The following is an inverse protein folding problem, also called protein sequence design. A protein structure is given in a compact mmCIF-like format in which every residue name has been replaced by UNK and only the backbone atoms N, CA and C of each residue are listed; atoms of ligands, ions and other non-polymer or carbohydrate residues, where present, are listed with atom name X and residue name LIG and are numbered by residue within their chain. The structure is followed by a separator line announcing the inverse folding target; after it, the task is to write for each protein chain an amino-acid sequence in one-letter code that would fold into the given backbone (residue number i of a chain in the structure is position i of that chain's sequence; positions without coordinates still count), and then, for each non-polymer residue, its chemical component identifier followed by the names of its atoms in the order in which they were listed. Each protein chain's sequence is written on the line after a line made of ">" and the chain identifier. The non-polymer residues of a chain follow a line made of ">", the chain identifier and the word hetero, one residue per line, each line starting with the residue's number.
data_IF_348555363820
#
_entry.id   IF_348555363820
#
_cell.length_a   1.000
_cell.length_b   1.000
_cell.length_c   1.000
_cell.angle_alpha   90.00
_cell.angle_beta   90.00
_cell.angle_gamma   90.00
#
_symmetry.space_group_name_H-M   'P 1'
#
loop_
_entity.id
_entity.type
_entity.pdbx_description
1 polymer ?
#
# COMPACT_ATOMS: atom_id res chain seq x y z
N UNK A 1 15.09 2.45 17.71
CA UNK A 1 15.35 4.12 17.44
C UNK A 1 14.14 4.34 16.52
N UNK A 2 13.05 5.32 17.39
CA UNK A 2 11.46 5.58 16.28
C UNK A 2 11.80 6.63 15.40
N UNK A 3 11.25 6.48 14.45
CA UNK A 3 11.70 7.94 13.41
C UNK A 3 10.19 7.91 12.65
N UNK A 4 10.01 9.01 13.03
CA UNK A 4 8.47 10.02 12.60
C UNK A 4 8.99 10.07 10.87
N UNK A 5 7.88 10.01 10.25
CA UNK A 5 7.85 11.12 9.15
C UNK A 5 6.42 11.71 9.15
N UNK A 6 6.39 13.05 8.46
CA UNK A 6 5.50 13.83 8.34
C UNK A 6 4.30 13.10 7.25
N UNK A 7 3.16 13.84 7.57
CA UNK A 7 2.12 13.76 6.42
C UNK A 7 2.03 14.62 6.24
N UNK A 8 2.48 15.08 4.59
CA UNK A 8 2.39 15.95 3.64
C UNK A 8 0.81 15.99 3.16
N UNK A 9 0.13 16.81 3.63
CA UNK A 9 -1.40 17.04 2.86
C UNK A 9 -1.18 18.11 1.93
N UNK A 10 -0.88 17.78 0.36
CA UNK A 10 -1.40 18.73 -0.60
C UNK A 10 -2.26 19.62 -0.25
N UNK A 11 -2.28 20.62 -0.44
CA UNK A 11 -2.67 22.00 0.26
C UNK A 11 -2.77 22.64 1.43
N UNK A 12 -2.19 23.68 2.08
CA UNK A 12 -2.52 24.67 2.93
C UNK A 12 -2.47 24.05 4.68
N UNK A 13 -1.21 24.28 5.36
CA UNK A 13 -0.94 24.73 6.36
C UNK A 13 -1.86 23.82 7.39
N UNK A 14 -1.10 22.97 8.43
CA UNK A 14 -0.83 23.42 9.55
C UNK A 14 -2.08 22.07 10.78
N UNK A 15 -1.75 21.13 10.62
CA UNK A 15 -2.01 20.21 12.13
C UNK A 15 -1.51 19.06 11.62
N UNK A 16 0.08 18.65 12.47
CA UNK A 16 0.50 17.40 12.42
C UNK A 16 -0.06 16.75 13.16
N UNK A 17 -1.01 15.93 13.16
CA UNK A 17 -1.42 14.41 13.47
C UNK A 17 -0.55 13.39 13.61
N UNK A 18 0.53 13.23 14.28
CA UNK A 18 1.48 11.77 14.25
C UNK A 18 0.56 10.77 14.67
N UNK A 19 0.47 9.42 13.50
CA UNK A 19 0.65 8.28 13.54
C UNK A 19 1.58 7.48 13.97
N UNK A 20 2.26 7.07 14.60
CA UNK A 20 3.17 6.03 14.92
C UNK A 20 2.88 4.13 13.98
N UNK A 21 3.80 4.27 12.85
CA UNK A 21 3.35 2.67 12.54
C UNK A 21 4.84 2.56 13.05
N UNK A 22 4.38 1.00 13.34
CA UNK A 22 5.37 0.09 13.92
C UNK A 22 5.80 -1.03 12.88
N UNK A 23 6.89 -1.03 11.91
CA UNK A 23 6.93 -0.95 10.62
C UNK A 23 7.43 -2.43 11.16
N UNK A 24 6.57 -4.18 11.05
CA UNK A 24 6.86 -5.23 10.92
C UNK A 24 6.40 -5.95 9.52
N UNK A 25 5.82 -4.71 8.70
CA UNK A 25 4.94 -5.33 7.70
C UNK A 25 5.66 -5.38 6.40
N UNK A 26 5.85 -6.77 5.52
CA UNK A 26 6.69 -6.41 4.44
C UNK A 26 5.76 -5.56 2.93
N UNK A 27 6.73 -4.63 2.94
CA UNK A 27 5.81 -3.98 1.57
C UNK A 27 6.19 -4.36 0.55
N UNK A 28 4.80 -4.48 0.08
CA UNK A 28 4.50 -5.17 -1.96
C UNK A 28 5.06 -3.34 -2.63
N UNK A 29 6.59 -3.72 -3.60
CA UNK A 29 6.50 -2.53 -4.74
C UNK A 29 6.06 -3.30 -5.47
N UNK A 30 5.16 -2.44 -6.29
CA UNK A 30 4.19 -2.24 -7.67
C UNK A 30 5.18 -1.51 -8.94
N UNK A 31 5.04 -2.41 -10.07
CA UNK A 31 5.73 -2.00 -11.23
C UNK A 31 4.63 -1.90 -12.46
N UNK A 32 4.78 -1.07 -13.42
CA UNK A 32 4.01 -1.18 -14.71
C UNK A 32 4.39 -2.79 -14.97
N UNK A 33 5.37 -3.61 -14.91
CA UNK A 33 5.86 -5.04 -15.48
C UNK A 33 5.37 -5.69 -14.30
N UNK A 34 4.82 -5.07 -13.30
CA UNK A 34 4.35 -6.25 -12.39
C UNK A 34 2.55 -6.73 -12.97
N UNK A 35 2.97 -8.16 -12.34
CA UNK A 35 1.70 -9.27 -12.83
C UNK A 35 0.64 -9.03 -11.50
N UNK A 36 -0.64 -8.55 -12.33
CA UNK A 36 -2.01 -8.25 -10.92
C UNK A 36 -2.00 -9.54 -10.22
N UNK A 37 -2.32 -10.67 -10.67
CA UNK A 37 -2.37 -11.85 -10.05
C UNK A 37 -1.22 -12.38 -9.33
N UNK A 38 -0.24 -12.03 -9.79
CA UNK A 38 1.27 -12.66 -8.48
C UNK A 38 1.24 -11.69 -7.41
N UNK A 39 0.87 -10.26 -7.54
CA UNK A 39 0.75 -9.24 -6.96
C UNK A 39 -0.34 -9.57 -5.57
N UNK A 40 -1.68 -9.83 -6.11
CA UNK A 40 -2.90 -10.29 -5.74
C UNK A 40 -2.27 -11.53 -4.46
N UNK A 41 -1.75 -12.62 -4.80
CA UNK A 41 -1.54 -13.87 -4.32
C UNK A 41 -0.35 -13.51 -3.25
N UNK A 42 0.39 -12.50 -3.09
CA UNK A 42 0.86 -11.81 -1.99
C UNK A 42 0.08 -10.95 -1.13
N UNK A 43 -0.96 -10.49 -1.82
CA UNK A 43 -1.97 -9.08 -0.73
C UNK A 43 -2.39 -10.07 -0.30
N UNK A 44 -3.15 -11.38 -0.55
CA UNK A 44 -4.05 -12.39 0.19
C UNK A 44 -3.12 -13.55 1.01
N UNK A 45 -1.95 -13.83 0.93
CA UNK A 45 -1.06 -14.07 1.96
C UNK A 45 -0.79 -13.61 2.89
N UNK A 46 -0.39 -11.93 2.91
CA UNK A 46 -0.12 -11.26 3.84
C UNK A 46 -1.39 -11.13 4.75
N UNK A 47 -2.56 -10.92 4.06
CA UNK A 47 -3.69 -10.73 4.91
C UNK A 47 -4.50 -11.92 5.44
N UNK A 48 -4.29 -12.74 5.04
CA UNK A 48 -3.81 -13.85 5.80
C UNK A 48 -3.45 -14.79 7.31
N UNK A 49 -1.66 -14.04 6.94
CA UNK A 49 -0.78 -14.33 7.81
C UNK A 49 -1.09 -13.12 9.09
N UNK A 50 -0.91 -11.44 8.47
CA UNK A 50 -1.17 -10.39 9.49
C UNK A 50 -2.20 -9.66 9.87
N UNK A 51 -3.31 -9.64 8.47
CA UNK A 51 -4.39 -9.36 8.46
C UNK A 51 -4.59 -7.51 7.64
N UNK A 52 -2.76 -7.25 7.48
CA UNK A 52 -2.54 -6.12 7.10
C UNK A 52 -1.41 -6.34 5.94
N UNK A 53 -1.77 -5.32 4.56
CA UNK A 53 -0.86 -5.54 3.71
C UNK A 53 -0.56 -3.99 2.97
N UNK A 54 0.53 -3.71 2.84
CA UNK A 54 0.95 -2.48 2.20
C UNK A 54 1.63 -2.40 0.91
N UNK A 55 0.60 -1.84 0.12
CA UNK A 55 0.96 -2.15 -1.41
C UNK A 55 1.69 -0.58 -1.80
N UNK A 56 2.68 -0.22 -2.73
CA UNK A 56 3.34 0.92 -3.10
C UNK A 56 3.35 1.10 -4.42
N UNK A 57 3.45 2.15 -5.12
CA UNK A 57 3.29 2.03 -6.28
C UNK A 57 3.87 3.66 -6.86
N UNK A 58 4.73 3.90 -8.20
CA UNK A 58 4.88 4.77 -8.57
C UNK A 58 4.12 4.97 -10.01
N UNK A 59 3.94 6.14 -10.66
CA UNK A 59 2.78 6.43 -11.46
C UNK A 59 1.76 5.65 -12.05
N UNK A 60 1.54 6.71 -13.08
CA UNK A 60 -0.27 5.46 -13.16
C UNK A 60 0.14 4.28 -13.93
N UNK A 61 0.65 3.88 -14.56
CA UNK A 61 1.19 1.94 -14.75
C UNK A 61 0.59 1.22 -13.72
N UNK A 62 2.06 1.36 -12.82
CA UNK A 62 2.27 0.52 -11.27
C UNK A 62 1.08 0.66 -10.26
N UNK A 63 0.18 2.20 -10.50
CA UNK A 63 -0.19 2.28 -10.01
C UNK A 63 -1.71 1.48 -10.33
N UNK A 64 -2.43 1.30 -11.43
CA UNK A 64 -3.13 0.31 -12.03
C UNK A 64 -3.05 -0.68 -12.05
N UNK A 65 -1.46 -1.29 -11.90
CA UNK A 65 -1.38 -3.04 -11.91
C UNK A 65 -1.73 -3.00 -10.26
N UNK A 66 -1.23 -2.03 -9.48
CA UNK A 66 -1.89 -2.27 -7.72
C UNK A 66 -3.16 -1.91 -8.29
N UNK A 67 -3.86 -1.78 -8.29
CA UNK A 67 -5.38 -1.97 -7.84
C UNK A 67 -6.29 -3.06 -8.32
N UNK A 68 -5.71 -3.02 -9.74
CA UNK A 68 -5.91 -4.58 -10.32
C UNK A 68 -5.39 -5.57 -9.35
N UNK A 69 -4.42 -5.76 -8.92
CA UNK A 69 -3.89 -6.62 -7.99
C UNK A 69 -4.75 -6.86 -6.53
N UNK A 70 -5.15 -5.42 -5.85
CA UNK A 70 -6.44 -5.29 -4.79
C UNK A 70 -7.61 -5.95 -5.23
N UNK A 71 -7.90 -5.50 -6.22
CA UNK A 71 -9.50 -5.96 -6.81
C UNK A 71 -9.19 -7.32 -6.86
N UNK A 72 -8.29 -8.36 -7.71
CA UNK A 72 -7.93 -9.81 -7.58
C UNK A 72 -8.42 -10.17 -6.33
N UNK A 73 -7.15 -10.03 -5.34
CA UNK A 73 -6.92 -10.61 -3.95
C UNK A 73 -8.41 -10.31 -3.17
N UNK A 74 -9.46 -9.28 -3.51
CA UNK A 74 -10.16 -9.29 -2.62
C UNK A 74 -11.15 -10.41 -3.04
N UNK A 75 -10.98 -10.76 -4.33
CA UNK A 75 -12.00 -11.78 -4.92
C UNK A 75 -11.34 -12.77 -4.10
N UNK A 76 -10.02 -13.54 -4.17
CA UNK A 76 -9.63 -14.30 -3.45
C UNK A 76 -10.04 -14.65 -1.72
N UNK A 77 -9.71 -13.51 -1.11
CA UNK A 77 -10.21 -13.38 -0.19
C UNK A 77 -12.18 -13.78 0.11
N UNK A 78 -12.29 -13.12 -0.03
CA UNK A 78 -14.06 -13.26 -0.67
C UNK A 78 -14.64 -14.40 -0.12
N UNK A 79 -14.02 -15.68 -1.31
CA UNK A 79 -14.01 -17.10 -1.32
C UNK A 79 -13.86 -17.78 0.10
N UNK A 80 -13.22 -16.96 1.03
CA UNK A 80 -13.01 -17.71 2.38
C UNK A 80 -13.47 -17.24 3.18
N UNK A 81 -14.33 -16.16 2.78
CA UNK A 81 -15.07 -15.74 3.97
C UNK A 81 -14.31 -14.51 4.42
N UNK A 82 -13.46 -13.66 4.04
CA UNK A 82 -12.38 -12.74 4.33
C UNK A 82 -12.87 -11.19 3.56
N UNK A 83 -13.11 -10.27 3.81
CA UNK A 83 -13.59 -9.10 3.44
C UNK A 83 -12.57 -8.30 3.78
N UNK A 84 -12.19 -7.33 2.65
CA UNK A 84 -11.04 -6.43 3.23
C UNK A 84 -10.94 -4.89 1.68
N UNK A 85 -10.89 -4.15 2.94
CA UNK A 85 -10.81 -2.53 2.42
C UNK A 85 -9.50 -2.06 2.10
N UNK A 86 -9.18 -0.85 0.85
CA UNK A 86 -8.15 -0.33 0.61
C UNK A 86 -8.29 1.23 0.97
N UNK A 87 -7.12 1.48 1.56
CA UNK A 87 -6.91 3.06 1.91
C UNK A 87 -5.61 3.52 1.22
N UNK A 88 -5.87 4.22 0.03
CA UNK A 88 -4.72 4.82 -0.47
C UNK A 88 -4.11 6.42 0.08
N UNK A 89 -3.00 6.53 -0.25
CA UNK A 89 -2.33 7.54 0.31
C UNK A 89 -1.48 8.08 -0.03
N UNK A 90 -0.94 9.38 -0.14
CA UNK A 90 0.62 9.58 -0.55
C UNK A 90 1.51 9.45 0.84
N UNK A 91 3.04 9.31 -0.27
CA UNK A 91 3.84 9.15 0.20
C UNK A 91 5.11 9.46 -0.27
N UNK A 92 6.43 9.67 0.23
CA UNK A 92 7.18 10.27 -0.62
C UNK A 92 8.61 9.24 -0.38
N UNK A 93 9.22 8.93 -1.45
CA UNK A 93 10.00 7.89 -1.49
C UNK A 93 11.02 8.78 -2.00
N UNK A 94 12.73 7.97 -1.77
CA UNK A 94 13.50 8.65 -2.39
C UNK A 94 14.24 7.41 -3.07
N UNK A 95 14.35 7.73 -4.46
CA UNK A 95 14.71 7.22 -6.14
C UNK A 95 15.83 8.10 -6.64
N UNK A 96 17.10 6.97 -6.74
CA UNK A 96 17.84 7.25 -7.58
C UNK A 96 18.37 8.74 -6.81
N UNK A 97 18.48 9.22 -5.72
CA UNK A 97 18.95 10.57 -4.86
C UNK A 97 17.90 10.78 -5.27
N UNK A 98 17.06 11.08 -5.77
CA UNK A 98 15.31 11.93 -6.25
C UNK A 98 14.09 11.97 -5.33
N UNK A 99 13.81 12.68 -4.57
CA UNK A 99 12.31 12.30 -4.33
C UNK A 99 11.15 11.95 -4.93
N UNK A 100 10.19 11.28 -5.00
CA UNK A 100 9.24 11.05 -5.95
C UNK A 100 7.86 10.49 -5.15
N UNK A 101 6.79 11.19 -5.26
CA UNK A 101 5.67 11.13 -4.70
C UNK A 101 5.24 9.57 -5.07
N UNK A 102 4.45 8.72 -4.20
CA UNK A 102 4.27 7.35 -4.64
C UNK A 102 2.23 7.25 -3.66
N UNK A 103 1.86 6.43 -4.58
CA UNK A 103 0.85 5.99 -4.07
C UNK A 103 1.02 5.07 -2.87
N UNK A 104 0.28 4.99 -2.00
CA UNK A 104 0.60 3.89 -0.59
C UNK A 104 -1.06 3.18 -0.62
N UNK A 105 -0.98 2.46 -0.43
CA UNK A 105 -2.41 1.36 -1.02
C UNK A 105 -2.04 0.19 0.66
N UNK A 106 -3.07 0.73 2.00
CA UNK A 106 -2.84 0.02 3.00
C UNK A 106 -3.91 -0.74 2.64
N UNK A 107 -3.80 -2.35 3.19
CA UNK A 107 -4.72 -3.35 2.68
C UNK A 107 -5.09 -4.02 3.95
N UNK A 108 -6.41 -3.92 4.39
CA UNK A 108 -6.60 -4.53 6.08
C UNK A 108 -7.93 -5.23 6.12
N UNK A 109 -8.41 -6.24 7.09
CA UNK A 109 -9.24 -6.85 6.91
C UNK A 109 -10.56 -5.91 7.50
N UNK A 110 -11.74 -6.00 7.17
CA UNK A 110 -12.95 -5.27 7.46
C UNK A 110 -13.56 -5.55 8.61
#
# INVERSE_FOLDING_TARGET
>A
MTQTLPIARAVGESAESTVEYQNTTEVLKVSTRSRPSAVAGAIAGVIRESGLAEVQSIGAGATNQAIKAVAIARSYLNEEGIDIICVPSFIDVAIDNEERTAIRMLIERR
#
